data_IF_283576823775
#
_entry.id   IF_283576823775
#
_cell.length_a   1.000
_cell.length_b   1.000
_cell.length_c   1.000
_cell.angle_alpha   90.00
_cell.angle_beta   90.00
_cell.angle_gamma   90.00
#
_symmetry.space_group_name_H-M   'P 1'
#
loop_
_entity.id
_entity.type
_entity.pdbx_description
1 polymer ?
#
# COMPACT_ATOMS: atom_id res chain seq x y z
N UNK A 1 -5.69 -0.06 18.03
CA UNK A 1 -5.29 0.20 16.89
C UNK A 1 -5.01 1.55 16.33
N UNK A 2 -6.49 2.22 15.39
CA UNK A 2 -5.86 3.13 14.99
C UNK A 2 -5.39 4.28 15.35
N UNK A 3 -4.50 4.67 16.02
CA UNK A 3 -3.51 5.69 16.52
C UNK A 3 -2.22 4.95 16.20
N UNK A 4 -1.71 3.99 16.34
CA UNK A 4 -1.06 3.20 15.72
C UNK A 4 -0.49 3.61 14.16
N UNK A 5 -1.97 2.83 13.75
CA UNK A 5 -2.17 2.56 12.38
C UNK A 5 -1.67 4.31 11.62
N UNK A 6 -2.64 5.40 11.96
CA UNK A 6 -2.03 6.35 11.87
C UNK A 6 -1.09 7.01 12.13
N UNK A 7 -0.58 6.97 12.81
CA UNK A 7 1.23 7.24 13.30
C UNK A 7 2.03 6.45 11.67
N UNK A 8 1.49 5.38 11.57
CA UNK A 8 2.39 4.44 10.40
C UNK A 8 2.08 5.16 9.16
N UNK A 9 0.76 5.47 9.03
CA UNK A 9 0.24 5.72 7.55
C UNK A 9 0.28 7.25 7.40
N UNK A 10 0.46 8.22 8.14
CA UNK A 10 0.67 9.97 7.46
C UNK A 10 2.07 9.59 6.76
N UNK A 11 3.10 8.91 7.80
CA UNK A 11 4.82 9.22 7.48
C UNK A 11 4.72 8.23 5.52
N UNK A 12 4.02 7.29 5.57
CA UNK A 12 4.01 6.23 4.42
C UNK A 12 3.36 7.03 3.56
N UNK A 13 2.55 8.13 3.39
CA UNK A 13 1.45 8.43 2.59
C UNK A 13 2.40 9.78 1.82
N UNK A 14 2.96 10.72 3.22
CA UNK A 14 3.51 11.60 2.44
C UNK A 14 5.30 11.43 1.31
N UNK A 15 5.62 10.03 2.18
CA UNK A 15 7.16 9.49 1.16
C UNK A 15 6.29 8.92 -0.32
N UNK A 16 5.18 8.26 -0.28
CA UNK A 16 4.28 8.07 -1.68
C UNK A 16 4.28 9.14 -2.61
N UNK A 17 3.32 9.90 -2.00
CA UNK A 17 3.05 11.25 -2.83
C UNK A 17 4.02 11.99 -3.20
N UNK A 18 5.37 12.30 -2.60
CA UNK A 18 6.74 13.10 -2.77
C UNK A 18 7.09 11.81 -3.96
N UNK A 19 7.47 10.70 -3.75
CA UNK A 19 7.82 9.93 -4.74
C UNK A 19 7.14 9.39 -6.14
N UNK A 20 6.37 10.28 -6.15
CA UNK A 20 5.23 10.54 -7.46
C UNK A 20 5.16 11.52 -7.73
N UNK A 21 5.60 12.94 -7.60
CA UNK A 21 6.10 14.02 -7.80
C UNK A 21 7.69 13.76 -8.20
N UNK A 22 8.77 12.64 -7.77
CA UNK A 22 9.99 12.59 -8.61
C UNK A 22 9.99 12.20 -9.98
N UNK A 23 8.67 10.98 -9.91
CA UNK A 23 8.50 9.98 -11.21
C UNK A 23 7.79 10.69 -12.32
N UNK A 24 6.91 11.48 -11.80
CA UNK A 24 5.69 12.03 -12.94
C UNK A 24 6.68 13.20 -13.76
N UNK A 25 6.33 13.73 -14.94
CA UNK A 25 6.50 14.50 -15.86
C UNK A 25 5.90 16.09 -15.20
N UNK A 26 6.68 17.23 -14.76
CA UNK A 26 6.11 18.26 -14.01
C UNK A 26 4.51 18.97 -14.94
N UNK A 27 4.53 18.45 -16.12
CA UNK A 27 3.17 18.78 -16.76
C UNK A 27 2.30 18.00 -16.47
N UNK A 28 2.04 16.71 -15.93
CA UNK A 28 1.53 15.54 -15.73
C UNK A 28 1.26 15.80 -14.18
N UNK A 29 1.63 16.14 -13.20
CA UNK A 29 1.40 16.05 -11.69
C UNK A 29 0.07 16.24 -11.66
N UNK A 30 -0.74 16.79 -11.73
CA UNK A 30 -2.33 16.46 -11.44
C UNK A 30 -2.64 15.14 -11.88
N UNK A 31 -2.49 14.39 -12.89
CA UNK A 31 -3.12 13.59 -13.47
C UNK A 31 -2.56 12.11 -12.46
N UNK A 32 -1.15 12.03 -12.20
CA UNK A 32 -0.19 10.92 -11.93
C UNK A 32 -0.83 11.13 -10.77
N UNK A 33 -0.77 12.12 -9.80
CA UNK A 33 -1.55 12.29 -8.40
C UNK A 33 -2.91 12.05 -8.00
N UNK A 34 -3.89 12.20 -9.01
CA UNK A 34 -5.21 11.39 -9.49
C UNK A 34 -5.31 9.84 -9.37
N UNK A 35 -4.28 9.47 -10.51
CA UNK A 35 -3.99 8.07 -10.62
C UNK A 35 -3.14 7.42 -9.46
N UNK A 36 -2.52 7.91 -8.77
CA UNK A 36 -2.07 7.24 -7.30
C UNK A 36 -3.06 7.28 -6.53
N UNK A 37 -3.79 8.02 -6.04
CA UNK A 37 -5.28 8.49 -5.64
C UNK A 37 -6.00 7.57 -5.75
N UNK A 38 -6.28 7.31 -6.85
CA UNK A 38 -7.42 5.97 -7.30
C UNK A 38 -6.88 4.41 -6.83
N UNK A 39 -5.69 4.85 -7.30
CA UNK A 39 -4.84 3.18 -6.95
C UNK A 39 -4.91 2.90 -5.71
N UNK A 40 -4.84 3.62 -4.56
CA UNK A 40 -4.85 3.22 -3.04
C UNK A 40 -6.32 3.26 -3.00
N UNK A 41 -7.42 3.84 -3.26
CA UNK A 41 -8.88 3.36 -3.55
C UNK A 41 -9.47 1.38 -3.85
N UNK A 42 -9.00 1.69 -4.83
CA UNK A 42 -8.61 0.50 -5.60
C UNK A 42 -8.58 -0.69 -4.72
N UNK A 43 -7.11 -0.42 -4.07
CA UNK A 43 -6.60 -1.23 -2.94
C UNK A 43 -7.45 -1.37 -1.51
N UNK A 44 -7.89 -0.65 -1.46
CA UNK A 44 -9.10 -0.17 -0.40
C UNK A 44 -10.08 -1.35 -0.21
N UNK A 45 -10.50 -0.95 -1.40
CA UNK A 45 -11.99 -2.01 -2.11
C UNK A 45 -11.33 -3.23 -2.42
N UNK A 46 -10.50 -3.82 -2.81
CA UNK A 46 -10.16 -5.14 -2.85
C UNK A 46 -9.65 -5.83 -1.75
N UNK A 47 -9.24 -5.13 -0.44
CA UNK A 47 -9.09 -5.45 0.60
C UNK A 47 -10.34 -5.42 1.38
N UNK A 48 -11.06 -5.29 1.37
CA UNK A 48 -12.68 -5.10 1.50
C UNK A 48 -13.42 -6.50 1.74
N UNK A 49 -13.28 -6.43 0.14
CA UNK A 49 -13.84 -7.47 -0.52
C UNK A 49 -13.39 -8.70 -0.41
N UNK A 50 -11.93 -8.90 -0.03
CA UNK A 50 -11.08 -10.19 0.75
C UNK A 50 -11.92 -10.20 2.00
N UNK A 51 -11.66 -8.83 2.91
CA UNK A 51 -11.86 -9.27 4.45
C UNK A 51 -13.19 -9.69 4.56
N UNK A 52 -14.46 -9.06 3.61
CA UNK A 52 -15.89 -9.80 3.77
C UNK A 52 -15.73 -10.75 3.38
N UNK A 53 -14.95 -11.75 2.58
CA UNK A 53 -15.57 -12.90 2.03
C UNK A 53 -15.01 -14.10 3.17
N UNK A 54 -13.92 -13.47 3.60
CA UNK A 54 -13.17 -14.57 4.93
C UNK A 54 -13.94 -14.15 6.03
N UNK A 55 -14.70 -12.82 6.46
CA UNK A 55 -15.41 -12.96 7.75
C UNK A 55 -16.48 -13.84 7.67
N UNK A 56 -17.18 -13.91 6.04
CA UNK A 56 -18.44 -14.32 6.30
C UNK A 56 -18.14 -15.95 6.09
N UNK A 57 -17.20 -16.89 5.98
CA UNK A 57 -16.49 -18.25 6.23
C UNK A 57 -16.15 -18.13 7.20
N UNK A 58 -15.15 -17.73 7.61
CA UNK A 58 -14.63 -18.35 9.10
C UNK A 58 -15.12 -17.17 10.41
N UNK A 59 -16.01 -16.32 10.30
CA UNK A 59 -16.77 -15.05 11.24
C UNK A 59 -15.81 -14.14 11.40
N UNK A 60 -16.44 -13.14 12.03
CA UNK A 60 -15.85 -11.81 12.38
C UNK A 60 -14.09 -11.86 13.31
N UNK A 61 -13.86 -12.46 14.27
CA UNK A 61 -12.61 -12.72 14.56
C UNK A 61 -11.66 -13.01 13.94
N UNK A 62 -11.63 -13.74 12.57
CA UNK A 62 -10.71 -14.29 11.42
C UNK A 62 -10.47 -12.83 10.51
N UNK A 63 -11.20 -11.73 10.22
CA UNK A 63 -11.18 -10.94 9.63
C UNK A 63 -10.04 -10.20 9.91
N UNK A 64 -9.46 -10.29 10.97
CA UNK A 64 -7.75 -9.44 11.30
C UNK A 64 -7.10 -10.32 10.59
N UNK A 65 -7.19 -11.67 10.48
CA UNK A 65 -5.86 -12.23 9.94
C UNK A 65 -5.46 -11.90 8.41
N UNK A 66 -6.52 -11.28 7.83
CA UNK A 66 -6.30 -10.73 6.28
C UNK A 66 -6.05 -9.35 6.17
N UNK A 67 -5.57 -8.49 7.45
CA UNK A 67 -4.77 -7.27 7.60
C UNK A 67 -3.11 -8.22 8.08
N UNK A 68 -3.20 -9.18 8.51
CA UNK A 68 -1.92 -9.69 9.17
C UNK A 68 -0.98 -10.16 7.93
N UNK A 69 -1.83 -11.48 6.67
CA UNK A 69 -1.68 -11.73 5.73
C UNK A 69 -1.24 -10.44 4.81
N UNK A 70 -2.17 -9.35 4.39
CA UNK A 70 -1.55 -8.47 3.64
C UNK A 70 -0.46 -7.55 3.97
N UNK A 71 -0.45 -7.55 4.93
CA UNK A 71 0.83 -7.26 5.74
C UNK A 71 2.59 -7.66 5.92
N UNK A 72 2.49 -9.10 6.20
CA UNK A 72 3.33 -9.97 5.39
C UNK A 72 3.23 -10.16 4.29
N UNK A 73 2.66 -9.85 3.16
CA UNK A 73 2.58 -9.69 2.00
C UNK A 73 3.48 -8.71 1.36
N UNK A 74 3.00 -7.28 1.79
CA UNK A 74 3.82 -6.40 1.59
C UNK A 74 5.00 -6.26 1.91
N UNK A 75 5.55 -7.26 3.30
CA UNK A 75 6.66 -6.86 3.54
C UNK A 75 7.88 -7.87 2.44
N UNK A 76 7.40 -8.51 1.90
CA UNK A 76 7.85 -9.83 1.36
C UNK A 76 7.93 -8.96 -0.19
N UNK A 77 6.61 -8.08 -0.49
CA UNK A 77 7.19 -6.93 -1.69
C UNK A 77 8.38 -6.76 -1.66
N UNK A 78 8.65 -5.60 -0.32
CA UNK A 78 9.48 -4.79 -0.15
C UNK A 78 10.36 -5.56 -0.48
N UNK A 79 10.87 -6.69 0.36
CA UNK A 79 11.93 -7.25 0.96
C UNK A 79 12.38 -7.61 -1.12
N UNK A 80 11.49 -8.15 -1.57
CA UNK A 80 12.50 -8.80 -2.95
C UNK A 80 12.83 -7.33 -4.00
N UNK A 81 11.81 -5.98 -3.81
CA UNK A 81 11.40 -5.14 -4.49
C UNK A 81 13.34 -4.22 -4.12
N UNK A 82 13.74 -4.86 -3.11
CA UNK A 82 15.18 -4.06 -2.30
C UNK A 82 16.22 -4.88 -2.86
N UNK A 83 16.50 -5.81 -3.47
CA UNK A 83 17.50 -6.62 -4.65
C UNK A 83 17.43 -5.67 -5.52
N UNK A 84 15.75 -5.35 -6.25
CA UNK A 84 16.33 -4.77 -7.17
C UNK A 84 16.82 -3.03 -7.63
N UNK A 85 16.18 -2.22 -6.24
CA UNK A 85 16.53 -1.26 -5.99
C UNK A 85 18.21 -1.13 -5.61
N UNK A 86 18.78 -2.35 -4.70
CA UNK A 86 20.02 -2.35 -5.04
C UNK A 86 20.73 -2.14 -5.85
N UNK A 87 20.93 -3.32 -6.43
CA UNK A 87 21.12 -3.50 -8.20
C UNK A 87 21.52 -2.19 -9.07
N UNK A 88 20.30 -1.65 -8.88
CA UNK A 88 20.62 -0.18 -9.66
C UNK A 88 21.13 0.97 -8.68
N UNK A 89 21.79 0.72 -7.69
CA UNK A 89 22.15 1.69 -6.89
C UNK A 89 23.99 1.20 -7.04
N UNK A 90 24.08 0.18 -7.20
CA UNK A 90 25.60 -0.12 -7.85
C UNK A 90 26.10 0.18 -9.05
N UNK A 91 25.06 0.87 -9.79
CA UNK A 91 25.11 0.72 -12.07
C UNK A 91 25.52 2.54 -11.57
#
# INVERSE_FOLDING_TARGET
MLFIAGMSFAPTMVVVMNLGTFIVPPSKITEGLTWMTMGISIGVALGSVLAGMVIDVYGAQTGFSVTIVSGLAMVVIVLLGLNTLRVTSEA
#
